data_IF_235472010765
#
_entry.id   IF_235472010765
#
_cell.length_a   1.000
_cell.length_b   1.000
_cell.length_c   1.000
_cell.angle_alpha   90.00
_cell.angle_beta   90.00
_cell.angle_gamma   90.00
#
_symmetry.space_group_name_H-M   'P 1'
#
loop_
_entity.id
_entity.type
_entity.pdbx_description
1 polymer ?
#
# COMPACT_ATOMS: atom_id res chain seq x y z
N UNK A 1 -48.01 -53.83 39.52
CA UNK A 1 -48.07 -53.81 38.43
C UNK A 1 -47.04 -52.64 37.47
N UNK A 2 -46.32 -53.24 37.23
CA UNK A 2 -44.92 -51.59 36.48
C UNK A 2 -44.08 -51.05 37.26
N UNK A 3 -43.10 -52.11 37.89
CA UNK A 3 -41.70 -51.03 37.37
C UNK A 3 -41.61 -50.14 36.34
N UNK A 4 -40.78 -49.47 36.67
CA UNK A 4 -39.49 -49.08 35.38
C UNK A 4 -38.59 -47.92 36.43
N UNK A 5 -37.28 -49.25 35.75
CA UNK A 5 -36.10 -48.60 36.55
C UNK A 5 -35.09 -47.68 35.87
N UNK A 6 -35.07 -46.81 36.63
CA UNK A 6 -33.68 -45.76 36.27
C UNK A 6 -31.98 -46.33 36.08
N UNK A 7 -32.00 -46.86 34.96
CA UNK A 7 -30.12 -47.22 35.11
C UNK A 7 -29.53 -46.02 34.35
N UNK A 8 -28.83 -45.59 35.46
CA UNK A 8 -27.44 -44.97 35.22
C UNK A 8 -26.67 -45.46 34.54
N UNK A 9 -26.21 -44.87 33.35
CA UNK A 9 -24.90 -45.31 32.66
C UNK A 9 -24.12 -44.29 32.24
N UNK A 10 -22.91 -44.86 33.44
CA UNK A 10 -21.79 -44.46 33.59
C UNK A 10 -20.91 -44.73 32.47
N UNK A 11 -20.77 -43.86 31.26
CA UNK A 11 -19.50 -44.47 30.36
C UNK A 11 -18.22 -43.77 31.14
N UNK A 12 -17.35 -45.18 30.63
CA UNK A 12 -15.82 -44.65 31.55
C UNK A 12 -15.20 -43.68 30.54
N UNK A 13 -14.39 -43.39 30.67
CA UNK A 13 -13.51 -42.84 29.43
C UNK A 13 -12.42 -43.93 28.53
N UNK A 14 -12.02 -43.75 27.51
CA UNK A 14 -11.84 -44.62 26.18
C UNK A 14 -9.96 -44.14 26.59
N UNK A 15 -9.27 -44.79 26.85
CA UNK A 15 -8.02 -44.91 27.15
C UNK A 15 -7.45 -44.89 25.51
N UNK A 16 -6.93 -43.58 24.52
CA UNK A 16 -6.17 -44.08 23.45
C UNK A 16 -4.93 -44.54 23.65
N UNK A 17 -4.64 -45.27 22.82
CA UNK A 17 -3.51 -46.92 22.17
C UNK A 17 -2.54 -45.95 22.41
N UNK A 18 -1.54 -45.86 23.02
CA UNK A 18 -0.09 -45.40 23.01
C UNK A 18 0.92 -45.50 21.42
N UNK A 19 1.23 -44.43 20.58
CA UNK A 19 1.51 -44.80 19.38
C UNK A 19 3.45 -45.68 19.17
N UNK A 20 3.34 -46.76 18.45
CA UNK A 20 4.84 -47.50 19.00
C UNK A 20 5.84 -46.48 18.66
N UNK A 21 7.03 -46.35 19.43
CA UNK A 21 8.39 -45.58 19.05
C UNK A 21 9.11 -45.58 17.60
N UNK A 22 9.11 -44.45 16.90
CA UNK A 22 9.48 -44.46 15.95
C UNK A 22 11.14 -44.65 16.13
N UNK A 23 11.46 -45.42 15.01
CA UNK A 23 13.26 -45.85 14.95
C UNK A 23 13.98 -44.58 14.71
N UNK A 24 15.41 -44.41 15.49
CA UNK A 24 15.80 -44.00 15.41
C UNK A 24 16.72 -42.97 14.02
N UNK A 25 17.26 -42.29 14.57
CA UNK A 25 17.92 -40.85 13.75
C UNK A 25 19.03 -41.63 13.29
N UNK A 26 19.27 -41.81 11.75
CA UNK A 26 19.91 -42.22 11.29
C UNK A 26 20.93 -41.00 10.40
N UNK A 27 22.10 -40.69 10.37
CA UNK A 27 22.19 -39.51 10.12
C UNK A 27 23.77 -40.44 8.98
N UNK A 28 23.31 -40.30 7.69
CA UNK A 28 23.88 -40.97 7.00
C UNK A 28 25.64 -40.07 6.95
N UNK A 29 26.35 -41.09 7.19
CA UNK A 29 28.10 -40.50 7.24
C UNK A 29 28.81 -40.46 5.91
N UNK A 30 29.13 -39.64 5.00
CA UNK A 30 29.74 -39.83 3.71
C UNK A 30 31.18 -40.87 4.00
N UNK A 31 30.91 -41.71 3.15
CA UNK A 31 32.38 -42.83 3.28
C UNK A 31 33.32 -41.82 2.01
N UNK A 32 34.57 -42.46 2.94
CA UNK A 32 35.54 -41.94 2.14
C UNK A 32 35.95 -42.56 1.06
N UNK A 33 35.81 -41.69 -0.11
CA UNK A 33 36.70 -42.15 -1.45
C UNK A 33 36.13 -40.57 -2.13
N UNK A 34 37.40 -39.94 -2.22
CA UNK A 34 38.39 -39.37 -3.06
C UNK A 34 38.93 -38.66 -2.83
N UNK A 35 40.55 -38.93 -1.83
CA UNK A 35 41.76 -38.28 -1.72
C UNK A 35 42.45 -38.22 -3.22
N UNK A 36 42.74 -37.39 -4.45
CA UNK A 36 43.93 -36.93 -5.30
C UNK A 36 43.51 -35.81 -6.20
N UNK A 37 44.42 -34.59 -6.04
CA UNK A 37 45.13 -33.92 -5.49
C UNK A 37 45.28 -32.08 -6.02
N UNK A 38 45.52 -31.63 -5.22
CA UNK A 38 45.91 -30.00 -5.45
C UNK A 38 47.67 -29.97 -6.02
N UNK A 39 47.75 -28.66 -7.06
CA UNK A 39 48.79 -27.76 -7.36
C UNK A 39 50.19 -28.51 -8.29
N UNK A 40 50.04 -27.68 -9.25
CA UNK A 40 51.25 -26.90 -9.16
C UNK A 40 51.52 -25.93 -10.46
N UNK A 41 51.11 -24.73 -10.87
CA UNK A 41 52.73 -23.84 -10.93
C UNK A 41 52.57 -23.36 -12.26
N UNK A 42 52.04 -22.22 -12.92
CA UNK A 42 52.73 -20.83 -13.18
C UNK A 42 53.71 -21.10 -15.04
N UNK A 43 53.25 -19.96 -15.38
CA UNK A 43 54.12 -19.07 -16.45
C UNK A 43 55.11 -19.77 -17.75
N UNK A 44 54.86 -19.65 -18.91
CA UNK A 44 55.50 -19.39 -19.70
C UNK A 44 54.62 -18.11 -21.07
N UNK A 45 55.34 -16.77 -20.92
CA UNK A 45 54.89 -15.88 -21.27
C UNK A 45 56.14 -15.68 -22.70
N UNK A 46 55.70 -15.45 -23.81
CA UNK A 46 56.59 -14.11 -24.74
C UNK A 46 57.31 -15.77 -26.25
N UNK A 47 57.00 -15.97 -26.52
CA UNK A 47 57.12 -15.70 -28.08
C UNK A 47 57.16 -15.81 -29.73
N UNK A 48 56.78 -15.15 -30.57
CA UNK A 48 56.46 -15.21 -32.07
C UNK A 48 54.62 -15.09 -32.07
N UNK A 49 54.62 -14.42 -33.12
CA UNK A 49 55.12 -13.32 -33.88
C UNK A 49 53.78 -12.96 -35.05
N UNK A 50 53.86 -11.79 -35.60
CA UNK A 50 53.16 -10.71 -35.84
C UNK A 50 52.50 -11.20 -37.49
N UNK A 51 51.26 -11.32 -37.93
CA UNK A 51 50.92 -10.76 -39.58
C UNK A 51 49.20 -11.22 -39.80
N UNK A 52 48.51 -10.04 -39.12
CA UNK A 52 47.18 -9.46 -39.80
C UNK A 52 46.71 -8.71 -39.64
N UNK A 53 47.71 -7.64 -40.73
CA UNK A 53 46.44 -6.12 -40.36
C UNK A 53 44.69 -6.18 -41.34
N UNK A 54 44.21 -6.51 -40.56
CA UNK A 54 42.72 -6.17 -41.33
C UNK A 54 42.51 -4.74 -40.66
N UNK A 55 42.50 -3.59 -41.23
CA UNK A 55 42.17 -2.47 -41.54
C UNK A 55 40.42 -3.01 -41.43
N UNK A 56 40.17 -2.82 -39.74
CA UNK A 56 38.61 -2.67 -39.67
C UNK A 56 38.74 -0.82 -39.49
N UNK A 57 37.75 -0.78 -40.58
CA UNK A 57 37.28 1.28 -40.88
C UNK A 57 36.91 1.39 -39.65
N UNK A 58 37.43 2.05 -38.20
CA UNK A 58 36.83 2.70 -37.61
C UNK A 58 35.50 3.65 -37.80
N UNK A 59 34.46 2.37 -37.67
CA UNK A 59 32.84 3.48 -37.29
C UNK A 59 33.09 4.40 -36.69
N UNK A 60 32.98 5.45 -36.78
CA UNK A 60 32.55 6.28 -35.36
C UNK A 60 31.60 5.85 -34.69
N UNK A 61 32.45 5.74 -33.56
CA UNK A 61 31.17 5.33 -32.20
C UNK A 61 30.62 6.61 -32.53
N UNK A 62 29.00 5.83 -32.75
CA UNK A 62 27.66 6.31 -32.69
C UNK A 62 27.47 6.99 -31.07
N UNK A 63 27.98 8.24 -31.07
CA UNK A 63 27.70 9.25 -29.86
C UNK A 63 26.31 9.50 -30.37
N UNK A 64 25.62 9.05 -31.24
CA UNK A 64 23.91 9.49 -31.30
C UNK A 64 23.21 8.01 -31.07
N UNK A 65 23.57 7.14 -30.28
CA UNK A 65 22.49 5.97 -29.22
C UNK A 65 22.45 6.60 -27.61
N UNK A 66 21.57 7.25 -27.23
CA UNK A 66 21.21 7.93 -26.09
C UNK A 66 20.58 6.44 -25.72
N UNK A 67 20.84 5.51 -24.30
CA UNK A 67 20.82 4.75 -23.96
C UNK A 67 19.28 5.54 -23.02
N UNK A 68 18.26 6.28 -24.03
CA UNK A 68 17.33 7.08 -23.13
C UNK A 68 16.03 5.96 -22.81
N UNK A 69 16.08 5.16 -22.38
CA UNK A 69 14.83 4.03 -21.75
C UNK A 69 15.53 4.62 -20.22
N UNK A 70 15.24 6.21 -20.07
CA UNK A 70 15.25 6.22 -18.44
C UNK A 70 14.17 5.76 -17.50
N UNK A 71 14.22 5.91 -16.04
CA UNK A 71 13.06 5.28 -15.67
C UNK A 71 11.93 6.16 -15.79
N UNK A 72 11.84 7.29 -16.12
CA UNK A 72 11.35 7.99 -16.86
C UNK A 72 9.96 8.09 -17.82
N UNK A 73 10.57 7.63 -18.67
CA UNK A 73 10.06 6.67 -19.87
C UNK A 73 8.64 5.76 -19.70
N UNK A 74 8.87 5.43 -17.90
CA UNK A 74 7.35 4.56 -17.38
C UNK A 74 6.04 5.64 -17.90
N UNK A 75 6.22 6.85 -17.63
CA UNK A 75 5.10 7.70 -17.87
C UNK A 75 4.29 7.76 -18.77
N UNK A 76 3.43 8.14 -19.23
CA UNK A 76 2.43 8.03 -20.55
C UNK A 76 2.18 6.79 -21.30
N UNK A 77 2.46 6.01 -20.51
CA UNK A 77 1.80 4.43 -21.16
C UNK A 77 1.09 3.31 -20.51
N UNK A 78 0.82 2.19 -21.25
CA UNK A 78 -0.44 0.90 -20.39
C UNK A 78 0.60 -0.06 -20.94
N UNK A 79 1.24 -1.03 -19.71
CA UNK A 79 2.31 -1.90 -19.66
C UNK A 79 1.31 -3.39 -19.46
N UNK A 80 1.32 -4.47 -20.52
CA UNK A 80 0.62 -5.43 -19.89
C UNK A 80 1.73 -6.66 -18.97
N UNK A 81 1.50 -7.01 -18.01
CA UNK A 81 2.41 -7.93 -17.30
C UNK A 81 3.00 -9.01 -18.38
N UNK A 82 3.95 -9.28 -18.37
CA UNK A 82 4.54 -10.16 -19.08
C UNK A 82 4.84 -11.43 -17.76
N UNK A 83 5.77 -10.83 -17.17
CA UNK A 83 5.96 -12.23 -15.79
C UNK A 83 6.20 -11.73 -14.30
N UNK A 84 6.26 -12.30 -13.51
CA UNK A 84 6.64 -12.05 -11.99
C UNK A 84 7.46 -12.97 -11.50
N UNK A 85 8.23 -12.64 -10.99
CA UNK A 85 9.62 -13.16 -10.24
C UNK A 85 9.39 -12.45 -8.77
N UNK A 86 9.73 -14.16 -7.56
CA UNK A 86 9.85 -13.63 -6.38
C UNK A 86 9.08 -15.09 -5.14
N UNK A 87 9.24 -14.97 -4.53
CA UNK A 87 8.60 -16.28 -3.75
C UNK A 87 6.93 -16.49 -3.30
N UNK A 88 6.79 -15.05 -3.40
CA UNK A 88 5.07 -14.53 -3.03
C UNK A 88 4.47 -14.29 -4.15
N UNK A 89 5.43 -13.92 -5.63
CA UNK A 89 4.69 -13.53 -6.80
C UNK A 89 3.47 -14.47 -7.25
N UNK A 90 2.42 -13.89 -7.50
CA UNK A 90 1.10 -15.13 -7.91
C UNK A 90 1.43 -15.74 -9.05
N UNK A 91 0.77 -16.82 -9.32
CA UNK A 91 1.05 -17.59 -10.33
C UNK A 91 0.07 -17.11 -12.07
N UNK A 92 0.86 -16.43 -12.49
CA UNK A 92 -0.27 -15.95 -13.96
C UNK A 92 -1.03 -16.83 -14.49
N UNK A 93 -0.74 -18.12 -14.78
CA UNK A 93 -1.46 -19.10 -15.81
C UNK A 93 -2.93 -19.40 -15.65
N UNK A 94 -3.15 -19.09 -14.47
CA UNK A 94 -5.06 -19.05 -14.10
C UNK A 94 -5.78 -18.14 -14.99
N UNK A 95 -4.79 -16.95 -14.71
CA UNK A 95 -5.46 -15.62 -15.44
C UNK A 95 -5.47 -15.69 -17.41
N UNK A 96 -4.32 -16.34 -17.86
CA UNK A 96 -4.03 -16.90 -19.21
C UNK A 96 -3.66 -15.63 -19.83
N UNK A 97 -2.82 -15.36 -21.27
CA UNK A 97 -2.16 -14.73 -21.77
C UNK A 97 -2.56 -13.69 -22.39
N UNK A 98 -4.84 -13.60 -22.74
CA UNK A 98 -5.14 -12.51 -23.10
C UNK A 98 -5.83 -11.93 -22.45
N UNK A 99 -5.72 -12.51 -21.30
CA UNK A 99 -6.18 -11.17 -19.75
C UNK A 99 -5.07 -11.10 -19.17
N UNK A 100 -4.05 -10.20 -19.55
CA UNK A 100 -2.91 -10.12 -18.32
C UNK A 100 -3.19 -8.82 -17.42
N UNK A 101 -3.25 -8.77 -16.57
CA UNK A 101 -3.03 -7.29 -15.79
C UNK A 101 -2.50 -6.13 -16.61
N UNK A 102 -2.41 -4.95 -16.42
CA UNK A 102 -2.01 -3.74 -17.42
C UNK A 102 -1.72 -2.44 -16.01
N UNK A 103 -0.89 -2.35 -16.24
CA UNK A 103 -0.48 -0.59 -15.17
C UNK A 103 -0.53 0.32 -16.19
N UNK A 104 -1.16 0.97 -15.55
CA UNK A 104 -1.26 2.40 -16.63
C UNK A 104 -0.09 3.49 -15.70
N UNK A 105 0.18 4.10 -16.46
CA UNK A 105 1.13 5.32 -15.50
C UNK A 105 1.01 6.72 -16.54
N UNK A 106 0.35 7.30 -15.67
CA UNK A 106 -0.23 8.81 -16.74
C UNK A 106 0.96 9.78 -16.62
N UNK A 107 1.31 10.73 -18.09
CA UNK A 107 2.05 11.79 -17.52
C UNK A 107 1.24 12.57 -16.17
N UNK A 108 0.64 12.61 -15.99
CA UNK A 108 0.48 13.49 -14.92
C UNK A 108 0.49 12.75 -13.67
N UNK A 109 1.15 11.81 -13.63
CA UNK A 109 1.45 10.52 -12.21
C UNK A 109 0.97 9.98 -11.57
N UNK A 110 -0.70 9.52 -12.07
CA UNK A 110 -1.44 8.51 -12.17
C UNK A 110 -0.71 7.53 -12.16
N UNK A 111 -0.92 6.41 -10.99
CA UNK A 111 -0.67 4.85 -11.43
C UNK A 111 -1.88 4.01 -11.02
N UNK A 112 -2.45 3.47 -11.99
CA UNK A 112 -3.31 2.51 -11.61
C UNK A 112 -2.84 1.07 -11.95
N UNK A 113 -3.55 -0.05 -11.76
CA UNK A 113 -3.32 -1.56 -12.47
C UNK A 113 -4.99 -2.22 -12.40
N UNK A 114 -4.93 -3.21 -13.24
CA UNK A 114 -6.52 -3.84 -13.52
C UNK A 114 -6.06 -5.58 -12.45
N UNK A 115 -7.15 -5.82 -12.23
CA UNK A 115 -7.07 -7.38 -11.60
C UNK A 115 -8.23 -7.35 -11.21
N UNK A 116 -8.78 -7.97 -9.98
CA UNK A 116 -10.01 -8.47 -9.60
C UNK A 116 -10.59 -7.20 -9.13
N UNK A 117 -9.65 -6.62 -8.13
CA UNK A 117 -9.94 -5.14 -7.39
C UNK A 117 -8.95 -3.78 -8.51
N UNK A 118 -7.97 -4.94 -8.79
CA UNK A 118 -7.17 -3.38 -9.45
C UNK A 118 -6.54 -2.70 -8.64
N UNK A 119 -5.74 -1.08 -8.70
CA UNK A 119 -5.42 -0.31 -7.56
C UNK A 119 -5.37 0.62 -8.36
N UNK A 120 -5.46 2.31 -7.43
CA UNK A 120 -5.09 2.89 -8.06
C UNK A 120 -4.73 4.12 -6.89
N UNK A 121 -4.06 4.99 -7.91
CA UNK A 121 -3.14 6.52 -6.85
C UNK A 121 -2.17 7.30 -7.81
N UNK A 122 -1.61 7.95 -6.59
CA UNK A 122 -0.41 8.83 -7.55
C UNK A 122 0.44 8.78 -6.74
N UNK A 123 1.96 8.91 -7.87
CA UNK A 123 3.68 8.90 -7.65
C UNK A 123 4.01 9.70 -8.30
N UNK A 124 5.52 9.79 -8.01
CA UNK A 124 6.22 10.05 -8.76
C UNK A 124 7.75 9.75 -8.96
N UNK A 125 8.55 9.69 -9.65
CA UNK A 125 10.08 8.94 -9.56
C UNK A 125 10.63 10.38 -8.94
N UNK A 126 11.61 9.21 -7.59
CA UNK A 126 12.74 9.80 -7.29
C UNK A 126 14.04 9.40 -7.79
N UNK A 127 14.51 9.82 -8.73
CA UNK A 127 15.69 9.08 -9.32
C UNK A 127 14.95 8.08 -10.48
N UNK A 128 15.20 7.05 -10.02
CA UNK A 128 14.67 5.25 -10.90
C UNK A 128 13.92 4.70 -9.72
N UNK A 129 13.65 5.36 -8.73
CA UNK A 129 12.44 4.74 -7.52
C UNK A 129 11.08 5.48 -8.42
N UNK A 130 10.02 4.50 -7.60
CA UNK A 130 8.59 5.18 -7.91
C UNK A 130 8.30 5.23 -6.61
N UNK A 131 7.67 6.47 -6.36
CA UNK A 131 7.11 6.70 -4.79
C UNK A 131 5.97 7.22 -4.92
N UNK A 132 4.99 6.53 -4.02
CA UNK A 132 3.49 7.06 -4.36
C UNK A 132 3.35 7.92 -3.43
N UNK A 133 2.79 9.09 -3.35
CA UNK A 133 1.89 10.40 -2.54
C UNK A 133 1.09 9.25 -1.50
N UNK A 134 1.29 8.37 -1.34
CA UNK A 134 -0.51 8.30 -0.21
C UNK A 134 -0.19 6.35 -0.39
N UNK A 135 -1.16 5.86 0.33
CA UNK A 135 -1.49 4.49 0.07
C UNK A 135 -2.41 4.28 -1.70
N UNK A 136 -2.46 3.13 -2.18
CA UNK A 136 -3.26 3.00 -3.37
C UNK A 136 -4.66 2.89 -2.88
N UNK A 137 -5.29 3.15 -3.69
CA UNK A 137 -7.36 3.08 -3.18
C UNK A 137 -7.83 1.79 -4.19
N UNK A 138 -8.32 0.46 -3.85
CA UNK A 138 -8.69 -0.68 -4.87
C UNK A 138 -10.27 -0.69 -4.27
N UNK A 139 -11.05 -1.97 -4.67
CA UNK A 139 -12.23 -2.21 -4.56
C UNK A 139 -12.06 -3.36 -3.78
N UNK A 140 -13.02 -4.14 -2.87
CA UNK A 140 -13.12 -5.11 -2.24
C UNK A 140 -14.32 -6.18 -2.82
N UNK A 141 -14.08 -6.51 -4.16
CA UNK A 141 -14.67 -7.55 -4.77
C UNK A 141 -13.99 -8.62 -4.97
N UNK A 142 -15.18 -9.77 -4.31
CA UNK A 142 -14.68 -11.20 -4.52
C UNK A 142 -14.72 -11.98 -5.86
N UNK A 143 -13.94 -12.19 -6.81
CA UNK A 143 -13.94 -12.86 -7.86
C UNK A 143 -13.14 -14.83 -7.20
N UNK A 144 -14.66 -15.33 -7.85
CA UNK A 144 -14.32 -17.04 -6.96
C UNK A 144 -13.55 -17.63 -7.78
N UNK A 145 -13.78 -17.51 -8.86
CA UNK A 145 -13.18 -18.58 -10.12
C UNK A 145 -11.40 -18.64 -9.62
N UNK A 146 -10.96 -19.58 -10.51
CA UNK A 146 -9.27 -19.77 -10.35
C UNK A 146 -8.79 -18.70 -11.13
N UNK A 147 -9.36 -17.83 -11.91
CA UNK A 147 -8.45 -16.83 -12.64
C UNK A 147 -9.24 -15.68 -11.64
N UNK A 148 -9.68 -15.23 -11.26
CA UNK A 148 -10.20 -14.50 -10.45
C UNK A 148 -9.18 -14.24 -8.84
N UNK A 149 -9.17 -15.81 -8.20
CA UNK A 149 -8.20 -16.33 -7.20
C UNK A 149 -7.13 -15.52 -7.31
N UNK A 150 -6.44 -15.83 -8.55
CA UNK A 150 -4.91 -15.35 -9.10
C UNK A 150 -4.75 -13.72 -9.21
N UNK A 151 -5.91 -13.46 -9.79
CA UNK A 151 -6.42 -11.95 -9.77
C UNK A 151 -5.96 -11.01 -8.80
N UNK A 152 -6.85 -11.69 -7.37
CA UNK A 152 -6.59 -11.40 -6.18
C UNK A 152 -5.40 -11.66 -5.67
N UNK A 153 -4.73 -12.40 -5.84
CA UNK A 153 -3.46 -12.49 -5.13
C UNK A 153 -2.41 -11.59 -5.87
N UNK A 154 -2.70 -11.46 -7.37
CA UNK A 154 -2.23 -10.79 -8.30
C UNK A 154 -1.85 -9.64 -7.29
N UNK A 155 -3.50 -8.95 -7.24
CA UNK A 155 -3.96 -7.20 -6.37
C UNK A 155 -3.37 -6.98 -5.40
N UNK A 156 -2.80 -7.92 -4.60
CA UNK A 156 -2.16 -7.38 -3.39
C UNK A 156 -0.62 -7.78 -3.44
N UNK A 157 -0.46 -8.30 -4.20
CA UNK A 157 1.05 -8.48 -4.43
C UNK A 157 1.40 -7.54 -5.40
N UNK A 158 1.23 -6.60 -6.51
CA UNK A 158 1.35 -5.75 -7.09
C UNK A 158 0.56 -4.23 -5.83
N UNK A 159 0.22 -3.80 -5.37
CA UNK A 159 -0.04 -3.52 -4.28
C UNK A 159 1.11 -3.27 -3.16
N UNK A 160 1.64 -3.97 -3.01
CA UNK A 160 2.65 -4.36 -1.81
C UNK A 160 3.41 -4.09 -2.41
N UNK A 161 4.31 -4.66 -3.73
CA UNK A 161 5.36 -4.31 -5.13
C UNK A 161 5.52 -2.58 -4.74
N UNK A 162 4.57 -1.98 -5.25
CA UNK A 162 4.52 -0.37 -5.49
C UNK A 162 4.27 -0.14 -4.75
N UNK A 163 4.11 -0.18 -2.99
CA UNK A 163 4.09 0.56 -1.92
C UNK A 163 5.56 0.70 -1.20
N UNK A 164 6.34 -0.59 -2.12
CA UNK A 164 7.96 -0.75 -1.54
C UNK A 164 8.85 0.35 -2.08
N UNK A 165 8.22 1.15 -2.69
CA UNK A 165 8.51 2.44 -3.47
C UNK A 165 9.42 1.85 -4.83
N UNK A 166 9.35 1.06 -5.30
CA UNK A 166 10.53 -0.13 -6.37
C UNK A 166 11.10 0.89 -7.36
N UNK A 167 12.46 0.16 -7.73
CA UNK A 167 12.96 1.07 -8.47
C UNK A 167 12.50 0.48 -9.82
N UNK A 168 12.41 1.14 -11.02
CA UNK A 168 12.01 1.18 -12.19
C UNK A 168 12.81 1.36 -12.83
N UNK A 169 12.98 0.27 -14.57
CA UNK A 169 13.74 0.92 -16.03
C UNK A 169 12.81 0.57 -16.75
N UNK A 170 13.10 1.19 -17.90
CA UNK A 170 12.42 0.86 -19.32
C UNK A 170 13.66 0.54 -19.80
N UNK A 171 13.37 -0.32 -20.85
CA UNK A 171 14.43 -0.60 -21.79
C UNK A 171 13.24 -1.18 -23.48
N UNK A 172 13.68 0.27 -24.16
CA UNK A 172 12.75 -0.27 -25.26
C UNK A 172 11.60 -0.44 -24.78
N UNK A 173 10.48 -1.72 -25.53
CA UNK A 173 8.86 -1.48 -25.05
C UNK A 173 9.05 -2.78 -23.80
N UNK A 174 9.81 -2.51 -23.05
CA UNK A 174 9.84 -3.50 -21.91
C UNK A 174 10.20 -2.82 -20.80
N UNK A 175 8.99 -2.43 -19.38
CA UNK A 175 9.17 -1.90 -18.27
C UNK A 175 9.87 -3.31 -17.37
N UNK A 176 10.76 -2.75 -16.59
CA UNK A 176 10.69 -3.74 -15.12
C UNK A 176 10.59 -3.17 -14.00
N UNK A 177 9.56 -3.50 -13.17
CA UNK A 177 9.54 -2.94 -11.71
C UNK A 177 10.28 -3.79 -10.95
N UNK A 178 10.98 -3.22 -9.83
CA UNK A 178 11.93 -4.19 -9.19
C UNK A 178 11.98 -3.88 -7.74
N UNK A 179 11.30 -4.75 -6.81
CA UNK A 179 11.60 -4.49 -5.13
C UNK A 179 12.21 -5.54 -4.14
N UNK A 180 12.20 -5.06 -3.12
CA UNK A 180 13.16 -6.80 -2.14
C UNK A 180 12.09 -7.67 -2.11
N UNK A 181 10.49 -7.62 -2.26
CA UNK A 181 9.54 -8.51 -2.65
C UNK A 181 9.97 -10.04 -4.12
N UNK A 182 10.51 -9.17 -4.99
CA UNK A 182 9.98 -9.27 -6.57
C UNK A 182 10.60 -7.96 -7.32
N UNK A 183 10.00 -9.23 -8.56
CA UNK A 183 10.44 -8.12 -9.81
C UNK A 183 9.00 -8.58 -10.59
N UNK A 184 8.47 -7.29 -11.36
CA UNK A 184 7.32 -7.53 -12.48
C UNK A 184 7.87 -7.27 -14.09
N UNK A 185 7.90 -7.41 -14.57
CA UNK A 185 8.30 -7.09 -16.25
C UNK A 185 6.66 -7.08 -17.08
N UNK A 186 6.86 -5.86 -18.49
CA UNK A 186 5.78 -5.47 -18.65
C UNK A 186 6.00 -5.15 -20.05
N UNK A 187 5.05 -5.66 -21.06
CA UNK A 187 4.90 -4.97 -22.23
C UNK A 187 4.45 -3.96 -22.43
N UNK A 188 5.20 -2.78 -23.29
CA UNK A 188 4.42 -1.78 -24.13
C UNK A 188 3.13 -1.90 -24.42
N UNK A 189 1.96 -1.59 -24.18
CA UNK A 189 0.85 -1.55 -25.04
C UNK A 189 0.67 -0.51 -25.81
N UNK A 190 1.85 0.49 -25.90
CA UNK A 190 1.69 2.32 -26.12
C UNK A 190 0.94 3.49 -25.18
N UNK A 191 0.65 4.71 -26.00
CA UNK A 191 0.19 5.60 -25.15
C UNK A 191 -1.28 5.16 -24.63
N UNK A 192 -1.76 6.11 -23.43
CA UNK A 192 -3.31 6.04 -23.03
C UNK A 192 -4.67 5.69 -24.52
N UNK A 193 -5.39 4.90 -24.81
CA UNK A 193 -6.53 5.44 -25.64
C UNK A 193 -6.52 6.67 -25.32
N UNK A 194 -6.82 7.29 -26.31
CA UNK A 194 -7.56 8.40 -26.31
C UNK A 194 -8.57 8.52 -25.79
N UNK A 195 -8.92 9.41 -24.77
CA UNK A 195 -10.15 9.77 -24.05
C UNK A 195 -11.23 9.50 -24.74
N UNK A 196 -12.20 8.24 -24.93
CA UNK A 196 -13.49 8.13 -25.59
C UNK A 196 -14.50 8.26 -23.98
N UNK A 197 -15.05 9.58 -24.58
CA UNK A 197 -16.31 10.07 -23.92
C UNK A 197 -16.40 9.17 -22.49
N UNK A 198 -16.61 9.95 -21.48
CA UNK A 198 -17.81 10.14 -20.65
C UNK A 198 -18.79 9.18 -20.28
N UNK A 199 -19.18 8.02 -19.82
CA UNK A 199 -20.44 7.19 -19.68
C UNK A 199 -21.78 8.81 -20.02
N UNK A 200 -22.43 8.04 -21.05
CA UNK A 200 -23.45 9.59 -21.50
C UNK A 200 -23.89 9.98 -20.09
N UNK A 201 -24.41 10.88 -20.31
CA UNK A 201 -25.35 12.11 -19.39
C UNK A 201 -26.56 11.76 -20.01
N UNK A 202 -27.56 10.88 -18.69
CA UNK A 202 -29.35 10.88 -19.41
C UNK A 202 -29.88 11.78 -19.78
N UNK A 203 -29.77 13.36 -19.58
CA UNK A 203 -30.12 14.17 -20.24
C UNK A 203 -29.68 15.16 -20.95
N UNK A 204 -29.80 14.76 -22.24
CA UNK A 204 -29.77 15.85 -22.89
C UNK A 204 -31.23 16.95 -23.06
N UNK A 205 -30.24 18.38 -22.68
CA UNK A 205 -30.67 19.20 -22.83
C UNK A 205 -29.68 19.84 -24.07
N UNK A 206 -30.89 19.93 -25.49
CA UNK A 206 -30.60 20.72 -26.56
C UNK A 206 -29.81 21.88 -26.21
N UNK A 207 -28.67 22.06 -26.97
CA UNK A 207 -27.95 23.50 -27.52
C UNK A 207 -28.91 24.27 -28.37
N UNK A 208 -28.94 25.27 -28.19
CA UNK A 208 -29.65 26.04 -29.54
C UNK A 208 -28.92 27.28 -29.60
N UNK A 209 -28.14 27.58 -30.56
CA UNK A 209 -26.92 28.99 -31.09
C UNK A 209 -27.48 30.11 -30.53
N UNK A 210 -26.18 31.01 -30.19
CA UNK A 210 -25.81 32.29 -30.93
C UNK A 210 -24.53 32.92 -30.78
N UNK A 211 -23.68 33.03 -31.55
CA UNK A 211 -22.02 33.40 -31.29
C UNK A 211 -22.32 35.03 -31.74
N UNK A 212 -21.27 35.62 -30.59
CA UNK A 212 -20.68 36.85 -31.70
C UNK A 212 -21.57 37.86 -30.63
N UNK A 213 -20.92 38.83 -29.80
CA UNK A 213 -20.40 40.26 -30.19
C UNK A 213 -19.01 40.46 -29.19
N UNK A 214 -18.09 41.65 -29.52
CA UNK A 214 -17.00 42.07 -29.39
C UNK A 214 -16.46 43.45 -28.21
N UNK A 215 -15.47 43.59 -28.01
CA UNK A 215 -15.57 43.95 -26.55
C UNK A 215 -15.74 46.14 -26.34
N UNK A 216 -15.41 46.32 -25.94
CA UNK A 216 -14.78 47.69 -25.75
C UNK A 216 -14.37 48.19 -23.67
N UNK A 217 -13.17 48.58 -23.93
CA UNK A 217 -12.74 48.89 -22.69
C UNK A 217 -12.70 49.96 -21.62
N UNK A 218 -11.96 49.81 -20.45
CA UNK A 218 -11.42 51.09 -19.77
C UNK A 218 -11.88 51.82 -18.25
N UNK A 219 -11.11 51.56 -17.57
CA UNK A 219 -11.49 52.84 -15.89
C UNK A 219 -10.90 52.08 -14.92
N UNK A 220 -10.02 52.14 -14.52
CA UNK A 220 -9.17 52.59 -13.82
C UNK A 220 -9.38 53.60 -12.27
N UNK A 221 -8.39 52.85 -11.77
CA UNK A 221 -8.12 54.15 -10.80
C UNK A 221 -6.75 53.13 -9.75
N UNK A 222 -5.87 53.51 -9.74
CA UNK A 222 -4.33 53.83 -9.53
C UNK A 222 -4.60 53.82 -7.45
N UNK A 223 -4.69 53.32 -6.68
CA UNK A 223 -4.22 53.68 -5.50
C UNK A 223 -2.37 53.33 -4.92
N UNK A 224 -2.00 54.39 -4.88
CA UNK A 224 -0.23 54.38 -4.53
C UNK A 224 -0.45 54.71 -3.24
N UNK A 225 0.03 53.60 -2.33
CA UNK A 225 1.72 54.15 -1.44
C UNK A 225 2.37 53.62 -0.20
N UNK A 226 2.80 53.45 0.13
CA UNK A 226 4.60 53.59 -0.25
C UNK A 226 5.61 52.21 0.19
N UNK A 227 6.35 52.09 -0.15
CA UNK A 227 7.91 51.21 0.18
C UNK A 227 8.74 52.09 1.50
N UNK A 228 9.20 51.08 2.11
CA UNK A 228 10.54 51.17 2.52
C UNK A 228 10.86 49.91 2.62
N UNK A 229 12.20 49.89 1.93
CA UNK A 229 13.55 48.86 2.17
C UNK A 229 14.39 48.22 3.32
N UNK A 230 14.81 47.36 2.80
CA UNK A 230 15.45 45.89 3.26
C UNK A 230 16.41 45.56 4.19
N UNK A 231 16.12 44.46 5.30
CA UNK A 231 17.06 43.98 5.78
C UNK A 231 16.79 42.94 7.29
N UNK A 232 17.47 42.01 7.24
CA UNK A 232 17.27 41.11 8.54
C UNK A 232 17.78 39.61 8.03
N UNK A 233 18.60 39.07 7.79
CA UNK A 233 19.21 37.73 7.86
C UNK A 233 18.77 37.66 9.39
N UNK A 234 18.03 36.51 9.28
CA UNK A 234 18.02 36.00 10.63
C UNK A 234 17.45 34.33 10.72
N UNK A 235 18.73 33.28 10.85
CA UNK A 235 18.34 32.35 10.74
C UNK A 235 17.52 31.44 12.09
N UNK A 236 16.29 31.58 11.99
CA UNK A 236 15.16 31.34 12.93
C UNK A 236 15.57 29.68 12.38
N UNK A 237 15.87 29.01 13.15
CA UNK A 237 16.03 28.12 14.02
C UNK A 237 14.38 27.42 13.87
N UNK A 238 14.26 26.68 12.77
CA UNK A 238 12.73 25.71 12.69
C UNK A 238 12.69 25.18 14.38
N UNK A 239 11.79 25.96 15.16
CA UNK A 239 11.92 25.36 16.53
C UNK A 239 10.53 24.05 16.22
N UNK A 240 10.53 23.07 16.58
CA UNK A 240 10.06 21.97 16.16
C UNK A 240 8.65 22.69 17.13
N UNK A 241 7.52 22.87 16.14
CA UNK A 241 6.47 23.05 17.13
C UNK A 241 5.84 21.66 18.20
N UNK A 242 5.63 22.30 19.33
CA UNK A 242 5.45 21.62 20.14
C UNK A 242 4.23 20.86 19.94
N UNK A 243 4.46 18.92 20.07
CA UNK A 243 3.11 17.89 19.63
C UNK A 243 1.98 18.54 20.31
N UNK A 244 0.91 18.87 19.40
CA UNK A 244 -0.60 18.77 19.80
C UNK A 244 -0.90 17.96 20.98
N UNK A 245 -1.32 18.18 22.25
CA UNK A 245 -1.65 17.42 23.29
C UNK A 245 -2.30 16.05 22.53
N UNK A 246 -2.32 14.88 22.88
CA UNK A 246 -2.55 13.60 22.68
C UNK A 246 -1.51 12.76 21.35
N UNK A 247 -0.65 14.04 20.58
CA UNK A 247 -0.18 13.14 19.44
C UNK A 247 1.74 13.30 19.88
N UNK A 248 1.88 12.36 18.77
CA UNK A 248 3.63 11.71 19.22
C UNK A 248 3.46 9.95 19.69
N UNK A 249 2.19 9.71 19.74
CA UNK A 249 2.42 8.65 20.51
C UNK A 249 1.30 7.66 20.66
N UNK A 250 1.25 6.31 20.73
CA UNK A 250 0.17 5.39 20.53
C UNK A 250 -0.75 5.69 22.10
N UNK A 251 -1.97 5.34 21.84
CA UNK A 251 -2.78 4.98 23.00
C UNK A 251 -4.00 3.92 22.64
N UNK A 252 -3.46 2.77 23.94
CA UNK A 252 -4.19 1.63 23.72
C UNK A 252 -6.22 2.06 24.40
N UNK A 253 -6.84 1.79 23.34
CA UNK A 253 -8.23 2.08 24.18
C UNK A 253 -8.75 0.76 25.24
N UNK A 254 -8.75 1.32 26.37
CA UNK A 254 -9.54 0.75 27.43
C UNK A 254 -10.47 0.86 27.92
N UNK A 255 -11.54 1.76 27.51
CA UNK A 255 -12.81 1.61 27.88
C UNK A 255 -13.47 2.04 27.01
N UNK A 256 -14.95 2.48 25.95
CA UNK A 256 -15.76 2.21 25.10
C UNK A 256 -17.05 2.24 26.12
N UNK A 257 -17.87 4.01 26.22
CA UNK A 257 -19.22 4.03 26.82
C UNK A 257 -20.27 5.31 25.90
N UNK A 258 -20.91 4.35 25.12
CA UNK A 258 -21.96 5.01 24.54
C UNK A 258 -23.24 4.98 25.55
N UNK A 259 -24.04 6.30 25.33
CA UNK A 259 -25.39 7.00 26.21
C UNK A 259 -25.47 6.18 27.78
N UNK A 260 -23.79 6.06 28.22
CA UNK A 260 -24.11 5.52 29.49
C UNK A 260 -23.87 4.72 29.74
N UNK A 261 -24.05 3.68 28.96
CA UNK A 261 -23.69 2.36 28.50
C UNK A 261 -22.21 1.32 28.31
N UNK A 262 -22.06 0.81 29.12
CA UNK A 262 -20.22 0.51 28.72
C UNK A 262 -20.74 -0.58 27.33
N UNK A 263 -19.53 -1.08 26.56
CA UNK A 263 -19.32 -1.30 25.67
C UNK A 263 -18.21 -2.26 25.81
N UNK A 264 -17.91 -3.28 24.84
CA UNK A 264 -17.05 -4.42 24.74
C UNK A 264 -15.76 -3.72 23.50
N UNK A 265 -14.33 -3.77 24.34
CA UNK A 265 -13.36 -3.42 23.45
C UNK A 265 -12.91 -4.72 22.70
N UNK A 266 -13.08 -4.59 21.77
CA UNK A 266 -12.31 -5.81 20.61
C UNK A 266 -11.17 -5.27 20.00
N UNK A 267 -10.35 -6.39 19.89
CA UNK A 267 -8.93 -5.92 19.27
C UNK A 267 -8.82 -5.72 17.82
N UNK A 268 -7.86 -6.12 17.23
CA UNK A 268 -7.87 -6.55 15.91
C UNK A 268 -8.18 -8.35 15.36
N UNK A 269 -8.21 -8.93 14.17
CA UNK A 269 -8.12 -9.82 14.00
C UNK A 269 -7.03 -11.09 14.50
N UNK A 270 -6.22 -10.48 14.48
CA UNK A 270 -4.52 -10.91 15.24
C UNK A 270 -4.59 -11.24 16.72
N UNK A 271 -5.52 -10.56 17.56
CA UNK A 271 -5.84 -10.70 18.78
C UNK A 271 -4.94 -9.27 19.99
N UNK A 272 -4.17 -8.51 19.09
CA UNK A 272 -3.98 -7.32 19.08
C UNK A 272 -4.96 -6.35 19.95
N UNK A 273 -4.49 -5.45 20.68
CA UNK A 273 -5.41 -4.51 21.71
C UNK A 273 -5.49 -3.62 20.46
N UNK A 274 -6.94 -2.78 20.86
CA UNK A 274 -7.48 -1.62 20.07
C UNK A 274 -6.86 -0.72 20.34
N UNK A 275 -5.81 0.22 19.38
CA UNK A 275 -4.88 1.48 19.47
C UNK A 275 -5.08 2.51 18.76
N UNK A 276 -5.39 3.52 19.57
CA UNK A 276 -5.68 4.77 18.29
C UNK A 276 -3.89 5.39 18.12
N UNK A 277 -3.75 5.30 17.04
CA UNK A 277 -2.08 6.22 16.56
C UNK A 277 -2.64 7.27 16.33
N UNK A 278 -1.49 7.94 17.06
CA UNK A 278 -1.18 9.78 16.94
C UNK A 278 0.46 9.71 17.03
N UNK A 279 0.70 9.01 16.44
CA UNK A 279 2.43 8.97 16.37
C UNK A 279 3.03 9.82 15.77
N UNK A 280 1.98 10.28 14.19
CA UNK A 280 2.39 10.79 13.06
C UNK A 280 1.50 12.31 13.39
N UNK A 281 2.06 13.49 13.44
CA UNK A 281 2.04 14.62 13.68
C UNK A 281 0.77 14.71 12.35
N UNK A 282 -0.40 15.09 12.42
CA UNK A 282 -1.59 15.72 12.02
C UNK A 282 -2.08 14.86 11.29
N UNK A 283 -1.99 13.50 12.11
CA UNK A 283 -2.89 12.43 11.44
C UNK A 283 -3.69 11.61 12.40
N UNK A 284 -4.58 10.87 12.43
CA UNK A 284 -4.82 10.39 13.32
C UNK A 284 -5.20 8.40 12.78
N UNK A 285 -5.25 7.53 13.28
CA UNK A 285 -5.16 5.75 12.87
C UNK A 285 -5.93 4.95 14.13
N UNK A 286 -6.37 4.17 13.72
CA UNK A 286 -7.03 2.60 14.62
C UNK A 286 -6.51 1.65 14.06
N UNK A 287 -6.38 0.23 14.62
CA UNK A 287 -6.67 -0.70 14.14
C UNK A 287 -7.99 -0.90 14.43
N UNK A 288 -8.10 -2.70 13.88
CA UNK A 288 -9.36 -3.31 13.90
C UNK A 288 -9.18 -3.96 13.01
N UNK A 289 -10.68 -4.64 12.53
CA UNK A 289 -10.82 -5.56 11.53
C UNK A 289 -10.29 -5.12 10.14
N UNK A 290 -10.62 -3.74 9.38
CA UNK A 290 -10.19 -2.35 9.15
C UNK A 290 -9.52 -1.63 9.28
N UNK A 291 -9.44 -1.48 10.74
CA UNK A 291 -9.08 0.04 11.16
C UNK A 291 -9.22 0.82 9.93
N UNK A 292 -8.75 1.78 10.25
CA UNK A 292 -8.99 3.50 9.33
C UNK A 292 -7.83 4.49 10.25
N UNK A 293 -8.27 5.29 9.14
CA UNK A 293 -7.11 6.82 9.44
C UNK A 293 -7.26 7.66 8.71
N UNK A 294 -7.00 9.14 9.23
CA UNK A 294 -7.55 10.08 8.53
C UNK A 294 -6.57 11.39 8.93
N UNK A 295 -6.10 12.75 7.78
CA UNK A 295 -6.35 13.74 8.45
C UNK A 295 -6.55 14.06 10.06
N UNK A 296 -5.48 14.95 10.96
CA UNK A 296 -6.36 15.49 12.22
C UNK A 296 -5.60 15.69 12.53
N UNK A 297 -6.33 17.01 13.42
CA UNK A 297 -5.32 18.03 14.46
C UNK A 297 -6.21 18.74 15.48
N UNK A 298 -5.23 19.30 16.62
CA UNK A 298 -6.10 19.61 17.74
C UNK A 298 -6.41 20.79 17.81
N UNK A 299 -7.32 21.41 17.65
CA UNK A 299 -8.01 22.80 17.76
C UNK A 299 -9.61 22.79 18.54
N UNK A 300 -9.25 24.09 19.47
CA UNK A 300 -9.83 24.34 20.56
C UNK A 300 -10.21 23.05 21.32
N UNK A 301 -9.42 22.23 21.58
CA UNK A 301 -9.56 21.13 22.50
C UNK A 301 -10.55 20.00 22.13
N UNK A 302 -10.77 20.13 20.66
CA UNK A 302 -11.45 19.22 19.45
C UNK A 302 -10.29 18.52 19.17
N UNK A 303 -10.30 17.25 18.79
CA UNK A 303 -9.55 16.13 17.77
C UNK A 303 -10.13 16.81 16.30
N UNK A 304 -9.65 17.55 16.05
CA UNK A 304 -10.39 17.60 14.40
C UNK A 304 -10.23 16.59 13.19
N UNK A 305 -11.01 15.83 12.84
CA UNK A 305 -10.54 14.93 12.02
C UNK A 305 -11.34 14.80 10.41
N UNK A 306 -10.60 14.39 9.33
CA UNK A 306 -11.51 14.64 7.76
C UNK A 306 -11.86 13.41 7.83
N UNK A 307 -12.41 12.79 6.50
CA UNK A 307 -13.18 12.13 6.17
C UNK A 307 -11.85 10.82 6.48
N UNK A 308 -12.59 10.02 7.24
CA UNK A 308 -11.90 8.78 8.11
C UNK A 308 -12.28 7.28 6.59
N UNK A 309 -10.91 7.24 6.44
CA UNK A 309 -10.81 6.00 5.33
C UNK A 309 -10.93 4.78 5.58
N UNK A 310 -11.09 3.53 6.00
CA UNK A 310 -11.43 2.37 6.52
C UNK A 310 -10.61 1.51 5.18
N UNK A 311 -10.01 0.28 5.05
CA UNK A 311 -10.64 -0.89 4.37
C UNK A 311 -11.90 -1.26 4.46
N UNK A 312 -12.31 -2.25 3.69
CA UNK A 312 -13.62 -3.06 3.70
C UNK A 312 -13.58 -4.57 3.80
N UNK A 313 -12.62 -5.34 4.49
CA UNK A 313 -12.50 -6.28 4.72
C UNK A 313 -13.80 -7.00 5.24
N UNK A 314 -14.09 -8.30 5.53
CA UNK A 314 -15.17 -9.04 5.84
C UNK A 314 -14.33 -9.78 6.94
N UNK A 315 -14.17 -9.39 8.22
CA UNK A 315 -13.96 -10.02 9.43
C UNK A 315 -14.59 -11.56 9.37
N UNK A 316 -13.36 -12.85 9.33
CA UNK A 316 -13.71 -13.57 9.99
C UNK A 316 -14.14 -14.11 10.93
N UNK A 317 -14.87 -15.43 11.50
CA UNK A 317 -15.03 -16.25 12.87
C UNK A 317 -15.87 -15.55 13.75
N UNK A 318 -16.15 -15.83 15.06
CA UNK A 318 -17.46 -15.48 16.27
C UNK A 318 -17.10 -14.22 16.28
N UNK A 319 -16.57 -13.31 15.89
CA UNK A 319 -16.36 -12.04 16.62
C UNK A 319 -16.11 -10.70 15.26
N UNK A 320 -16.46 -11.71 14.07
CA UNK A 320 -16.13 -10.99 12.97
C UNK A 320 -17.27 -9.41 12.59
N UNK A 321 -18.54 -9.95 12.79
CA UNK A 321 -19.46 -9.22 12.57
C UNK A 321 -19.20 -7.72 13.54
N UNK A 322 -18.99 -8.29 14.99
CA UNK A 322 -18.67 -7.33 16.22
C UNK A 322 -17.18 -6.60 16.08
N UNK A 323 -16.66 -6.74 15.36
CA UNK A 323 -15.53 -6.20 14.75
C UNK A 323 -15.47 -5.07 13.90
N UNK A 324 -16.02 -5.89 12.38
CA UNK A 324 -16.59 -5.13 12.14
C UNK A 324 -17.61 -3.37 12.16
N UNK A 325 -18.89 -3.46 13.55
CA UNK A 325 -19.40 -2.92 13.51
C UNK A 325 -18.61 -1.90 14.48
N UNK A 326 -17.54 -2.17 15.52
CA UNK A 326 -16.63 -1.54 15.93
C UNK A 326 -16.20 -0.63 15.41
N UNK A 327 -15.44 -0.91 14.40
CA UNK A 327 -14.46 -0.45 13.08
C UNK A 327 -15.41 1.08 13.04
N UNK A 328 -17.01 0.66 11.99
CA UNK A 328 -17.89 1.47 11.64
C UNK A 328 -18.34 2.33 12.52
N UNK A 329 -18.29 2.61 13.83
CA UNK A 329 -18.35 2.92 15.23
C UNK A 329 -17.64 4.06 15.18
N UNK A 330 -16.12 3.35 15.31
CA UNK A 330 -14.96 4.39 15.91
C UNK A 330 -14.69 5.41 14.74
N UNK A 331 -15.03 4.98 13.65
CA UNK A 331 -14.60 5.95 12.17
C UNK A 331 -15.38 7.05 12.30
N UNK A 332 -16.87 6.68 12.54
CA UNK A 332 -18.11 7.22 12.74
C UNK A 332 -18.29 8.26 14.21
N UNK A 333 -17.32 7.73 15.52
CA UNK A 333 -17.18 8.85 15.99
C UNK A 333 -15.67 9.82 16.23
N UNK A 334 -14.82 9.30 15.51
CA UNK A 334 -13.69 10.22 15.32
C UNK A 334 -14.12 11.18 14.18
N UNK A 335 -14.70 10.93 13.14
CA UNK A 335 -15.38 12.07 12.28
C UNK A 335 -16.11 12.99 12.99
N UNK A 336 -16.75 12.97 13.79
CA UNK A 336 -17.86 13.74 15.17
C UNK A 336 -17.05 14.73 15.86
N UNK A 337 -15.68 14.89 15.42
CA UNK A 337 -14.73 16.19 16.00
C UNK A 337 -14.37 15.78 17.70
N UNK A 338 -14.45 14.68 18.40
CA UNK A 338 -14.10 14.72 19.56
C UNK A 338 -13.68 15.16 20.82
N UNK A 339 -13.84 15.64 21.52
CA UNK A 339 -13.59 16.72 22.58
C UNK A 339 -12.32 15.55 23.02
N UNK A 340 -10.88 16.81 23.06
CA UNK A 340 -9.89 15.83 23.53
C UNK A 340 -9.30 16.16 24.86
N UNK A 341 -9.06 15.30 25.96
CA UNK A 341 -8.44 15.49 26.85
C UNK A 341 -7.34 14.55 27.10
N UNK A 342 -5.98 14.97 27.69
CA UNK A 342 -5.46 14.26 28.18
C UNK A 342 -4.75 14.42 29.51
N UNK A 343 -4.85 13.46 30.43
CA UNK A 343 -3.88 14.00 32.12
C UNK A 343 -3.09 12.45 32.56
N UNK A 344 -1.98 13.43 32.22
CA UNK A 344 -0.82 12.48 32.63
C UNK A 344 -0.46 11.23 31.47
N UNK A 345 -1.26 10.08 32.00
CA UNK A 345 -1.23 8.77 31.00
C UNK A 345 -2.15 8.16 30.35
N UNK A 346 -3.20 9.16 30.45
CA UNK A 346 -4.99 9.00 30.03
C UNK A 346 -5.14 9.80 29.01
N UNK A 347 -5.84 9.45 27.90
CA UNK A 347 -6.36 10.20 26.74
C UNK A 347 -7.82 9.84 26.77
N UNK A 348 -8.89 10.94 26.70
CA UNK A 348 -10.38 10.86 27.15
C UNK A 348 -10.88 11.41 25.46
N UNK A 349 -11.14 11.23 24.82
CA UNK A 349 -12.20 11.84 23.97
C UNK A 349 -14.06 11.49 24.11
N UNK A 350 -14.19 12.61 23.86
CA UNK A 350 -15.84 12.54 23.93
C UNK A 350 -16.68 13.16 22.59
N UNK A 351 -17.75 12.56 22.47
CA UNK A 351 -18.60 13.07 21.41
C UNK A 351 -19.69 12.31 21.44
N UNK A 352 -21.04 13.06 21.00
CA UNK A 352 -22.46 12.98 21.27
C UNK A 352 -22.54 11.75 22.28
N UNK A 353 -22.68 11.96 23.46
CA UNK A 353 -22.80 10.74 24.42
C UNK A 353 -22.35 9.90 24.46
N UNK A 354 -21.21 10.11 23.50
CA UNK A 354 -19.68 8.59 23.65
C UNK A 354 -18.76 9.08 24.28
N UNK A 355 -17.81 7.96 24.95
CA UNK A 355 -16.64 8.38 25.80
C UNK A 355 -15.68 7.45 25.55
N UNK A 356 -14.06 7.71 24.76
CA UNK A 356 -13.56 6.79 24.93
C UNK A 356 -12.49 6.77 25.46
N UNK A 357 -11.80 6.07 26.61
CA UNK A 357 -11.00 6.18 27.70
C UNK A 357 -9.50 5.38 27.05
N UNK A 358 -8.69 5.94 26.47
CA UNK A 358 -6.95 5.05 26.05
C UNK A 358 -6.08 5.69 27.26
N UNK A 359 -4.82 4.47 26.99
CA UNK A 359 -3.55 4.68 27.92
C UNK A 359 -2.59 4.86 27.07
N UNK A 360 -1.83 5.31 27.53
CA UNK A 360 -0.89 6.14 26.74
C UNK A 360 0.17 4.41 26.47
N UNK A 361 0.66 4.12 24.98
CA UNK A 361 1.71 3.17 25.19
C UNK A 361 3.23 3.09 25.20
N UNK A 362 3.93 2.95 26.00
CA UNK A 362 5.04 3.21 26.43
C UNK A 362 6.45 3.19 25.39
#
# INVERSE_FOLDING_TARGET
MSDDDRSDHHEEPTELPLAPDGPASGIPRPGRAWVVAVVLVLVVALAGGAWALATRDEEPIDTGGSPGGGATAVWGHRWSVRDLEGSSAPALAPIGADRRPVLDTSVEGTVSFTGCNGGFGTGRLEGANLVLDGSMASTDMACTDAAGTALMAFDAWMAELLASSPTVGVSGDVLTIRSRFGAATFDDLGGPLPATSSPADPDGSVSSDDPAHLPDPGSGSVVTTPAVEPGGSGGGRVGSSPASPGQGQDWQVTAITVDGADRPVLGDQDGNPLVLDLTALGRVGFNGCNGGGADAHVDGGKLVVGGVVSTKLACSGPDGEALMAQDAWFGSFLEGDPELAVDGGTLTLTSGGSTVVAERVG
#
